data_IF_515941185924
#
_entry.id   IF_515941185924
#
_cell.length_a   1.000
_cell.length_b   1.000
_cell.length_c   1.000
_cell.angle_alpha   90.00
_cell.angle_beta   90.00
_cell.angle_gamma   90.00
#
_symmetry.space_group_name_H-M   'P 1'
#
loop_
_entity.id
_entity.type
_entity.pdbx_description
1 polymer ?
#
# COMPACT_ATOMS: atom_id res chain seq x y z
N UNK A 1 -4.22 -11.69 -11.21
CA UNK A 1 -4.43 -10.99 -10.17
C UNK A 1 -4.41 -9.56 -10.15
N UNK A 2 -5.50 -8.56 -10.12
CA UNK A 2 -5.97 -7.40 -10.09
C UNK A 2 -4.96 -6.45 -8.72
N UNK A 3 -4.41 -6.32 -8.70
CA UNK A 3 -3.94 -5.56 -7.23
C UNK A 3 -5.03 -4.81 -6.75
N UNK A 4 -5.81 -3.84 -7.10
CA UNK A 4 -6.80 -3.31 -7.00
C UNK A 4 -7.75 -4.32 -6.16
N UNK A 5 -8.16 -5.61 -6.03
CA UNK A 5 -9.00 -6.39 -5.77
C UNK A 5 -8.21 -7.20 -4.43
N UNK A 6 -6.66 -7.03 -4.31
CA UNK A 6 -5.99 -7.72 -3.33
C UNK A 6 -5.82 -7.14 -2.59
N UNK A 7 -5.94 -5.43 -2.46
CA UNK A 7 -6.54 -4.35 -1.76
C UNK A 7 -7.21 -4.05 -1.01
N UNK A 8 -8.34 -4.79 -1.89
CA UNK A 8 -10.32 -4.04 -1.37
C UNK A 8 -10.19 -5.33 -0.68
N UNK A 9 -9.46 -6.53 -0.34
CA UNK A 9 -9.65 -7.47 0.84
C UNK A 9 -8.90 -7.78 2.38
N UNK A 10 -8.09 -6.87 2.06
CA UNK A 10 -7.86 -6.16 3.34
C UNK A 10 -8.58 -5.07 3.82
N UNK A 11 -8.93 -5.45 4.91
CA UNK A 11 -10.06 -4.21 5.83
C UNK A 11 -9.90 -2.99 5.38
N UNK A 12 -8.49 -2.72 6.25
CA UNK A 12 -7.62 -1.29 6.51
C UNK A 12 -7.94 -0.61 5.56
N UNK A 13 -7.04 -1.34 4.29
CA UNK A 13 -7.07 -0.46 3.34
C UNK A 13 -8.33 -0.14 2.31
N UNK A 14 -9.35 -1.44 2.62
CA UNK A 14 -10.39 -1.12 1.59
C UNK A 14 -11.23 0.05 2.33
N UNK A 15 -11.27 0.36 3.82
CA UNK A 15 -11.41 1.67 4.28
C UNK A 15 -10.42 2.94 3.79
N UNK A 16 -9.47 2.80 3.81
CA UNK A 16 -8.62 4.19 3.50
C UNK A 16 -9.36 4.43 1.82
N UNK A 17 -9.24 3.11 0.87
CA UNK A 17 -9.70 3.23 -0.65
C UNK A 17 -11.54 4.10 -0.66
N UNK A 18 -11.96 3.31 0.48
CA UNK A 18 -13.45 3.95 0.63
C UNK A 18 -13.65 5.57 0.51
N UNK A 19 -12.58 6.04 1.76
CA UNK A 19 -12.64 7.25 1.74
C UNK A 19 -12.14 7.79 0.89
N UNK A 20 -10.92 7.74 -0.05
CA UNK A 20 -10.80 8.05 -1.16
C UNK A 20 -11.44 8.49 -2.04
N UNK A 21 -12.74 7.44 -2.32
CA UNK A 21 -13.75 7.07 -3.70
C UNK A 21 -14.79 7.70 -3.17
N UNK A 22 -14.99 7.81 -2.32
CA UNK A 22 -16.73 8.90 -1.38
C UNK A 22 -16.27 9.86 -1.88
N UNK A 23 -17.16 11.06 -2.23
CA UNK A 23 -17.17 12.35 -2.56
C UNK A 23 -17.25 13.16 -0.96
N UNK A 24 -17.34 12.31 0.14
CA UNK A 24 -17.15 12.34 1.51
C UNK A 24 -15.93 13.10 2.06
N UNK A 25 -15.30 13.96 1.46
CA UNK A 25 -14.05 15.09 1.65
C UNK A 25 -13.96 15.59 3.14
N UNK A 26 -14.16 14.74 4.05
CA UNK A 26 -14.22 15.01 5.83
C UNK A 26 -12.57 15.15 5.60
N UNK A 27 -12.54 15.64 7.23
CA UNK A 27 -10.98 15.32 7.89
C UNK A 27 -10.15 14.49 7.47
N UNK A 28 -10.73 13.31 7.53
CA UNK A 28 -10.18 12.23 7.12
C UNK A 28 -9.26 12.16 5.39
N UNK A 29 -9.70 12.47 4.76
CA UNK A 29 -9.23 12.35 3.43
C UNK A 29 -7.89 13.40 3.51
N UNK A 30 -7.74 14.80 4.24
CA UNK A 30 -6.46 15.70 3.66
C UNK A 30 -5.94 14.89 5.30
N UNK A 31 -6.06 14.40 6.37
CA UNK A 31 -5.42 13.52 6.96
C UNK A 31 -4.63 12.33 6.18
N UNK A 32 -5.26 11.35 5.60
CA UNK A 32 -5.02 10.17 4.58
C UNK A 32 -3.43 11.28 3.54
N UNK A 33 -4.12 12.15 2.88
CA UNK A 33 -3.05 13.15 2.00
C UNK A 33 -2.00 13.04 3.03
N UNK A 34 -2.11 13.70 3.89
CA UNK A 34 -1.01 14.11 4.85
C UNK A 34 -0.07 12.93 5.37
N UNK A 35 -0.80 12.14 5.40
CA UNK A 35 0.42 10.61 5.83
C UNK A 35 0.49 10.41 4.54
N UNK A 36 0.55 10.73 3.35
CA UNK A 36 1.27 10.09 2.30
C UNK A 36 0.95 9.31 1.31
N UNK A 37 -0.86 8.73 1.60
CA UNK A 37 -1.56 7.97 0.57
C UNK A 37 -1.83 8.83 -0.53
N UNK A 38 -1.98 8.20 -1.41
CA UNK A 38 -2.01 8.32 -2.83
C UNK A 38 -2.99 7.49 -3.69
N UNK A 39 -4.12 7.72 -4.32
CA UNK A 39 -4.76 6.88 -4.86
C UNK A 39 -4.58 7.06 -6.55
N UNK A 40 -4.45 6.12 -7.45
CA UNK A 40 -3.88 6.47 -8.58
C UNK A 40 -4.86 5.12 -9.38
N UNK A 41 -5.59 5.47 -10.41
CA UNK A 41 -6.76 4.26 -10.87
C UNK A 41 -6.88 3.56 -10.13
N UNK A 42 -7.64 3.51 -8.91
CA UNK A 42 -8.36 2.74 -8.08
C UNK A 42 -7.16 2.11 -7.46
N UNK A 43 -6.16 2.09 -7.51
CA UNK A 43 -4.80 1.21 -6.79
C UNK A 43 -4.34 2.47 -5.88
N UNK A 44 -4.06 1.99 -4.40
CA UNK A 44 -3.32 2.73 -2.82
C UNK A 44 -2.22 2.88 -3.45
N UNK A 45 -1.40 3.80 -3.48
CA UNK A 45 0.40 4.03 -2.90
C UNK A 45 0.68 4.77 -2.23
N UNK A 46 1.67 5.20 -1.35
CA UNK A 46 2.27 5.49 -0.09
C UNK A 46 3.61 6.29 -0.44
N UNK A 47 3.72 7.81 -0.39
CA UNK A 47 4.95 8.02 -0.15
C UNK A 47 5.70 7.68 1.35
N UNK A 48 6.80 7.39 0.99
CA UNK A 48 7.88 7.14 2.45
C UNK A 48 8.26 7.87 2.88
N UNK A 49 8.44 8.33 3.94
CA UNK A 49 8.92 9.49 4.49
C UNK A 49 10.64 9.31 4.67
N UNK A 50 10.66 8.02 4.31
CA UNK A 50 12.38 7.34 4.73
C UNK A 50 13.09 7.36 3.29
N UNK A 51 12.23 7.25 2.27
CA UNK A 51 12.66 7.08 1.00
C UNK A 51 13.34 8.58 0.27
N UNK A 52 14.57 8.37 -0.10
CA UNK A 52 15.45 9.69 -0.83
C UNK A 52 15.00 9.89 -2.10
N UNK A 53 13.77 9.02 -2.74
CA UNK A 53 12.81 9.17 -3.52
C UNK A 53 11.30 9.39 -3.64
N UNK A 54 10.92 11.17 -4.36
CA UNK A 54 9.69 10.97 -3.99
C UNK A 54 8.87 10.41 -5.12
N UNK A 55 8.97 9.38 -5.02
CA UNK A 55 8.10 8.19 -5.68
C UNK A 55 6.95 7.44 -4.48
N UNK A 56 5.96 7.47 -5.43
CA UNK A 56 4.77 6.31 -3.82
C UNK A 56 5.16 5.60 -4.53
N UNK A 57 5.40 4.33 -3.57
CA UNK A 57 4.88 2.92 -3.76
C UNK A 57 3.61 2.18 -3.21
N UNK A 58 3.75 1.18 -3.90
CA UNK A 58 2.51 0.20 -4.03
C UNK A 58 2.22 -0.25 -2.57
N UNK A 59 1.42 -0.18 -1.67
CA UNK A 59 0.75 -0.33 -0.74
C UNK A 59 0.32 -1.80 -0.44
N UNK A 60 1.01 -2.49 -0.01
CA UNK A 60 1.02 -4.09 -0.22
C UNK A 60 -0.35 -4.67 0.72
N UNK A 61 -0.99 -5.46 0.14
CA UNK A 61 -2.24 -5.84 1.50
C UNK A 61 -1.62 -6.78 2.60
N UNK A 62 -1.87 -6.72 3.82
CA UNK A 62 -1.42 -7.38 4.68
C UNK A 62 -1.11 -9.02 4.30
N UNK A 63 -2.16 -9.70 4.03
CA UNK A 63 -1.96 -11.11 3.63
C UNK A 63 -1.12 -11.64 2.38
N UNK A 64 -0.62 -10.84 1.45
CA UNK A 64 0.44 -10.62 0.37
C UNK A 64 1.45 -10.28 1.06
N UNK A 65 2.12 -9.48 2.02
CA UNK A 65 3.32 -9.01 2.39
C UNK A 65 3.78 -10.93 3.14
N UNK A 66 2.69 -11.11 4.11
CA UNK A 66 3.31 -12.73 4.66
C UNK A 66 4.18 -13.61 3.33
N UNK A 67 3.24 -13.34 1.90
CA UNK A 67 3.44 -14.44 0.92
C UNK A 67 4.63 -13.97 0.16
N UNK A 68 4.75 -12.01 0.38
CA UNK A 68 6.12 -11.91 -0.55
C UNK A 68 7.20 -12.36 0.53
N UNK A 69 6.83 -12.38 2.10
CA UNK A 69 8.37 -12.42 2.90
C UNK A 69 8.74 -13.43 2.95
N UNK A 70 7.69 -15.04 2.88
CA UNK A 70 7.89 -15.73 2.68
C UNK A 70 9.00 -16.72 1.74
N UNK A 71 7.58 -16.27 0.40
CA UNK A 71 8.99 -16.13 -1.09
C UNK A 71 10.55 -15.88 -1.26
N UNK A 72 10.67 -14.55 -0.49
CA UNK A 72 11.49 -13.85 -0.49
C UNK A 72 12.83 -14.54 0.40
N UNK A 73 12.36 -15.12 1.83
CA UNK A 73 12.99 -15.82 2.69
C UNK A 73 13.66 -17.30 1.89
N UNK A 74 12.54 -17.75 1.46
CA UNK A 74 12.36 -19.20 0.61
C UNK A 74 13.37 -18.94 -0.49
N UNK A 75 14.02 -17.88 -1.09
CA UNK A 75 14.49 -17.75 -2.66
C UNK A 75 16.12 -18.02 -2.11
N UNK A 76 16.17 -19.16 -3.27
CA UNK A 76 17.99 -19.34 -3.11
C UNK A 76 19.14 -18.13 -2.93
N UNK A 77 18.57 -16.98 -3.29
CA UNK A 77 19.27 -15.58 -3.87
C UNK A 77 19.56 -15.00 -2.66
N UNK A 78 18.71 -15.10 -1.38
CA UNK A 78 19.01 -14.12 -0.12
C UNK A 78 20.16 -14.16 0.10
N UNK A 79 21.24 -13.11 -0.63
CA UNK A 79 22.48 -13.09 -0.23
C UNK A 79 22.46 -12.20 1.32
N UNK A 80 22.81 -13.17 2.37
CA UNK A 80 23.14 -12.28 3.60
C UNK A 80 24.21 -11.52 3.20
N UNK A 81 23.71 -10.26 3.53
CA UNK A 81 24.38 -8.89 3.36
C UNK A 81 24.88 -8.98 5.01
N UNK A 82 25.28 -9.11 6.33
CA UNK A 82 25.35 -8.72 7.09
C UNK A 82 25.46 -7.91 7.76
#
# INVERSE_FOLDING_TARGET
MEIREEQLKDEDLRKIIHYFENDDKDVNHANWLEGGYLMNQGVLYRYSHDSESEEAQLVVPSHERDKILKERHDSPNVAHYG
#
